data_IF_000918953075
#
_entry.id   IF_000918953075
#
_cell.length_a   1.000
_cell.length_b   1.000
_cell.length_c   1.000
_cell.angle_alpha   90.00
_cell.angle_beta   90.00
_cell.angle_gamma   90.00
#
_symmetry.space_group_name_H-M   'P 1'
#
loop_
_entity.id
_entity.type
_entity.pdbx_description
1 polymer ?
#
# COMPACT_ATOMS: atom_id res chain seq x y z
N UNK A 1 -27.66 -51.57 -20.44
CA UNK A 1 -27.38 -50.82 -20.58
C UNK A 1 -27.29 -49.58 -19.25
N UNK A 2 -25.87 -49.07 -18.82
CA UNK A 2 -25.23 -47.58 -19.11
C UNK A 2 -26.13 -46.55 -19.45
N UNK A 3 -26.59 -45.63 -17.79
CA UNK A 3 -25.16 -44.96 -17.98
C UNK A 3 -24.87 -44.31 -16.22
N UNK A 4 -23.54 -44.24 -16.15
CA UNK A 4 -23.13 -42.78 -15.19
C UNK A 4 -23.43 -42.10 -15.36
N UNK A 5 -23.49 -40.69 -14.23
CA UNK A 5 -23.30 -39.47 -14.02
C UNK A 5 -23.29 -39.01 -13.06
N UNK A 6 -22.30 -38.66 -11.64
CA UNK A 6 -22.31 -37.45 -11.20
C UNK A 6 -21.61 -36.32 -11.58
N UNK A 7 -22.17 -35.09 -10.88
CA UNK A 7 -21.40 -34.30 -10.94
C UNK A 7 -22.14 -32.61 -9.96
N UNK A 8 -21.36 -32.51 -8.85
CA UNK A 8 -21.52 -31.24 -8.26
C UNK A 8 -20.09 -31.56 -8.14
N UNK A 9 -19.77 -30.62 -8.63
CA UNK A 9 -18.30 -29.82 -8.24
C UNK A 9 -18.22 -28.52 -9.24
N UNK A 10 -17.95 -27.49 -8.49
CA UNK A 10 -17.19 -26.26 -9.24
C UNK A 10 -16.80 -25.56 -7.22
N UNK A 11 -16.27 -26.18 -6.63
CA UNK A 11 -15.62 -25.81 -5.50
C UNK A 11 -13.92 -24.94 -6.04
N UNK A 12 -14.24 -23.86 -6.53
CA UNK A 12 -12.56 -23.68 -6.92
C UNK A 12 -11.16 -23.70 -5.64
N UNK A 13 -11.26 -25.02 -5.67
CA UNK A 13 -9.99 -24.85 -4.67
C UNK A 13 -8.40 -23.94 -5.35
N UNK A 14 -8.31 -22.96 -5.22
CA UNK A 14 -6.85 -22.64 -5.64
C UNK A 14 -5.86 -22.53 -4.12
N UNK A 15 -5.57 -23.52 -4.57
CA UNK A 15 -4.51 -24.08 -4.48
C UNK A 15 -3.17 -24.02 -4.88
N UNK A 16 -2.66 -22.71 -5.32
CA UNK A 16 -1.09 -22.23 -5.25
C UNK A 16 -0.56 -22.84 -4.37
N UNK A 17 0.99 -23.40 -5.20
CA UNK A 17 2.22 -24.05 -4.60
C UNK A 17 2.63 -23.53 -3.53
N UNK A 18 2.25 -24.85 -2.72
CA UNK A 18 2.40 -24.88 -0.92
C UNK A 18 4.27 -24.57 -1.27
N UNK A 19 4.80 -23.63 -0.79
CA UNK A 19 6.36 -23.21 -0.57
C UNK A 19 6.40 -22.08 -0.25
N UNK A 20 6.12 -21.15 -0.65
CA UNK A 20 6.78 -19.17 -0.25
C UNK A 20 5.90 -18.99 0.65
N UNK A 21 5.13 -19.60 1.48
CA UNK A 21 4.13 -18.70 2.12
C UNK A 21 5.04 -18.30 3.88
N UNK A 22 5.79 -18.66 3.83
CA UNK A 22 6.86 -18.85 5.19
C UNK A 22 7.85 -17.14 5.64
N UNK A 23 8.25 -16.47 4.73
CA UNK A 23 9.28 -15.57 5.00
C UNK A 23 9.11 -14.05 4.14
N UNK A 24 7.74 -13.76 4.06
CA UNK A 24 7.51 -12.06 3.91
C UNK A 24 8.00 -11.48 4.87
N UNK A 25 8.78 -10.00 4.82
CA UNK A 25 8.55 -9.70 6.25
C UNK A 25 6.88 -8.66 6.37
N UNK A 26 7.07 -7.78 7.43
CA UNK A 26 6.00 -7.27 8.01
C UNK A 26 6.48 -6.09 6.78
N UNK A 27 4.58 -5.49 6.47
CA UNK A 27 5.05 -4.07 5.73
C UNK A 27 3.96 -3.72 5.50
N UNK A 28 4.28 -2.14 4.63
CA UNK A 28 2.64 -1.31 5.03
C UNK A 28 2.76 -1.38 3.09
N UNK A 29 1.14 -1.38 2.42
CA UNK A 29 1.04 -1.19 1.57
C UNK A 29 0.07 -0.11 1.03
N UNK A 30 0.41 0.73 -0.24
CA UNK A 30 -0.81 2.07 -0.28
C UNK A 30 -1.67 1.15 -0.92
N UNK A 31 -2.83 1.41 -0.06
CA UNK A 31 -4.02 0.73 -0.76
C UNK A 31 -4.64 1.16 -1.26
N UNK A 32 -5.28 3.29 -1.09
CA UNK A 32 -5.83 3.90 -1.91
C UNK A 32 -4.86 5.38 -2.12
N UNK A 33 -5.31 6.26 -2.82
CA UNK A 33 -4.75 7.52 -3.37
C UNK A 33 -3.60 7.36 -4.71
N UNK A 34 -2.97 8.65 -4.81
CA UNK A 34 -2.24 8.87 -5.83
C UNK A 34 -0.87 7.75 -5.91
N UNK A 35 -0.50 7.40 -4.54
CA UNK A 35 0.61 6.52 -4.41
C UNK A 35 0.28 4.83 -4.09
N UNK A 36 -0.57 4.26 -4.75
CA UNK A 36 -1.86 3.35 -5.35
C UNK A 36 -0.26 2.36 -5.34
N UNK A 37 -0.26 0.82 -4.24
CA UNK A 37 0.67 -0.02 -4.98
C UNK A 37 2.53 0.78 -4.52
N UNK A 38 2.65 1.49 -3.67
CA UNK A 38 3.76 1.80 -3.01
C UNK A 38 3.57 1.07 -2.06
N UNK A 39 4.76 0.50 -1.69
CA UNK A 39 5.03 -0.46 -0.11
C UNK A 39 6.23 -0.25 0.44
N UNK A 40 6.59 -0.32 1.78
CA UNK A 40 7.47 -0.42 2.68
C UNK A 40 7.46 -1.44 3.68
N UNK A 41 8.83 -2.42 3.20
CA UNK A 41 8.83 -3.39 4.87
C UNK A 41 9.40 -2.64 6.22
N UNK A 42 8.44 -3.11 6.81
CA UNK A 42 9.02 -2.59 8.18
C UNK A 42 9.85 -3.54 9.01
N UNK A 43 11.35 -3.11 9.50
CA UNK A 43 12.43 -3.70 9.85
C UNK A 43 12.48 -3.19 10.87
N UNK A 44 13.80 -3.22 11.93
CA UNK A 44 13.82 -3.18 13.29
C UNK A 44 14.00 -1.72 13.53
N UNK A 45 14.26 -0.78 12.52
CA UNK A 45 14.28 0.93 12.31
C UNK A 45 12.76 1.23 12.51
N UNK A 46 12.65 1.92 13.18
CA UNK A 46 11.02 2.97 13.46
C UNK A 46 10.68 3.42 12.00
N UNK A 47 9.62 3.49 10.86
CA UNK A 47 9.75 4.30 9.91
C UNK A 47 8.56 5.43 9.80
N UNK A 48 8.49 6.35 9.57
CA UNK A 48 7.98 7.49 9.02
C UNK A 48 7.20 7.89 7.68
N UNK A 49 5.83 8.33 7.79
CA UNK A 49 5.19 8.44 6.81
C UNK A 49 4.83 9.87 7.14
N UNK A 50 5.26 10.32 5.74
CA UNK A 50 4.53 11.75 6.03
C UNK A 50 5.45 12.27 4.40
N UNK A 51 4.74 13.44 4.25
CA UNK A 51 4.99 14.41 2.92
C UNK A 51 6.42 15.06 2.66
N UNK A 52 7.15 14.93 4.11
CA UNK A 52 8.75 14.93 3.96
C UNK A 52 9.38 14.33 3.17
N UNK A 53 10.30 15.06 2.35
CA UNK A 53 11.46 13.75 1.03
C UNK A 53 11.75 13.30 1.98
N UNK A 54 12.16 12.99 3.29
CA UNK A 54 13.02 12.80 4.26
C UNK A 54 12.66 11.26 4.86
N UNK A 55 10.83 11.36 4.37
CA UNK A 55 10.01 10.09 5.73
C UNK A 55 10.44 8.90 4.32
N UNK A 56 10.52 7.76 5.80
CA UNK A 56 11.04 6.61 5.21
C UNK A 56 9.79 6.44 3.80
N UNK A 57 8.43 6.66 4.42
CA UNK A 57 7.31 6.26 3.44
C UNK A 57 6.52 7.91 3.25
N UNK A 58 7.28 8.35 1.67
CA UNK A 58 6.93 9.37 1.21
C UNK A 58 5.59 9.88 0.76
N UNK A 59 4.64 10.41 1.23
CA UNK A 59 3.31 10.32 0.89
C UNK A 59 3.39 11.74 0.16
N UNK A 60 4.09 12.54 -0.69
CA UNK A 60 4.20 13.71 -0.84
C UNK A 60 2.69 14.69 -1.86
N UNK A 61 1.86 14.75 -0.22
CA UNK A 61 0.38 14.66 -0.87
C UNK A 61 -0.18 16.17 -0.07
N UNK A 62 -0.47 17.11 -0.24
CA UNK A 62 -0.86 18.33 0.98
C UNK A 62 -1.77 18.01 2.03
N UNK A 63 -2.66 16.76 1.80
CA UNK A 63 -3.70 15.84 3.15
C UNK A 63 -2.52 15.27 3.97
N UNK A 64 -1.45 15.09 4.25
CA UNK A 64 -0.67 14.74 4.88
C UNK A 64 0.46 15.42 5.14
N UNK A 65 0.58 15.32 7.12
CA UNK A 65 1.86 16.35 7.37
C UNK A 65 3.33 16.11 6.94
N UNK A 66 4.02 16.89 7.30
CA UNK A 66 5.52 16.25 6.67
C UNK A 66 6.04 15.20 7.74
N UNK A 67 6.15 15.02 8.90
CA UNK A 67 5.87 14.17 9.51
C UNK A 67 4.18 13.48 10.31
N UNK A 68 3.68 12.56 10.05
CA UNK A 68 1.84 12.64 9.49
C UNK A 68 2.37 11.34 11.09
N UNK A 69 2.71 9.87 10.90
CA UNK A 69 2.59 9.16 11.75
C UNK A 69 3.91 8.38 11.63
N UNK A 70 4.05 7.43 12.64
CA UNK A 70 5.31 6.43 13.11
C UNK A 70 5.05 5.07 13.36
N UNK A 71 5.55 4.28 12.38
CA UNK A 71 5.07 2.78 12.85
C UNK A 71 6.62 2.38 13.72
N UNK A 72 6.63 1.66 14.57
CA UNK A 72 8.04 0.74 15.17
C UNK A 72 7.06 -0.67 15.47
N UNK A 73 8.57 -1.59 15.81
CA UNK A 73 8.20 -2.91 16.09
C UNK A 73 8.81 -2.87 17.56
N UNK A 74 8.05 -3.46 18.55
CA UNK A 74 8.14 -3.23 19.77
C UNK A 74 8.20 -4.84 19.99
N UNK A 75 9.90 -5.77 20.73
CA UNK A 75 9.24 -7.31 20.09
C UNK A 75 8.75 -8.08 18.96
N UNK A 76 7.26 -8.52 19.03
CA UNK A 76 6.88 -9.29 17.60
C UNK A 76 5.79 -8.56 17.70
N UNK A 77 5.28 -7.21 18.25
CA UNK A 77 4.44 -6.12 18.02
C UNK A 77 4.66 -4.98 17.69
N UNK A 78 3.80 -4.46 16.55
CA UNK A 78 3.50 -3.67 15.78
C UNK A 78 2.93 -2.49 16.63
N UNK A 79 3.30 -0.54 16.51
CA UNK A 79 2.68 0.33 16.79
C UNK A 79 2.67 1.53 15.74
N UNK A 80 1.47 2.32 15.63
CA UNK A 80 1.68 3.32 15.31
C UNK A 80 0.97 4.46 16.71
N UNK A 81 1.79 5.84 15.92
CA UNK A 81 1.71 7.40 16.69
C UNK A 81 1.27 7.94 15.64
N UNK A 82 0.66 9.03 15.52
CA UNK A 82 0.19 9.90 15.02
C UNK A 82 1.17 11.21 15.49
N UNK A 83 1.80 12.38 14.76
CA UNK A 83 2.75 12.90 15.31
C UNK A 83 2.82 14.02 15.35
N UNK A 84 1.26 14.10 15.55
CA UNK A 84 0.28 15.80 15.50
C UNK A 84 -0.18 16.31 14.54
N UNK A 85 -0.39 14.92 13.33
CA UNK A 85 -0.71 15.32 12.14
C UNK A 85 -2.19 16.91 11.99
N UNK A 86 -2.46 17.41 11.11
CA UNK A 86 -3.75 17.86 10.89
C UNK A 86 -4.94 17.17 10.48
N UNK A 87 -4.43 15.71 9.59
CA UNK A 87 -5.89 15.01 9.41
C UNK A 87 -5.98 14.33 10.33
N UNK A 88 -5.06 13.83 10.79
CA UNK A 88 -5.06 12.73 12.29
C UNK A 88 -4.79 11.76 11.51
N UNK A 89 -3.90 10.13 12.29
CA UNK A 89 -3.93 9.20 11.74
C UNK A 89 -5.28 8.28 12.03
N UNK A 90 -5.91 7.78 11.65
CA UNK A 90 -7.03 6.75 11.52
C UNK A 90 -6.49 5.20 11.16
N UNK A 91 -6.89 4.33 12.59
CA UNK A 91 -7.01 2.87 12.69
C UNK A 91 -7.92 2.39 11.93
N UNK A 92 -8.36 1.43 10.63
CA UNK A 92 -9.89 0.72 11.06
C UNK A 92 -11.08 2.31 10.63
N UNK A 93 -10.34 3.27 10.62
CA UNK A 93 -11.58 4.60 10.24
C UNK A 93 -12.09 5.30 11.63
N UNK A 94 -10.98 4.67 13.30
CA UNK A 94 -11.38 5.50 14.05
C UNK A 94 -10.04 6.04 14.32
N UNK A 95 -9.95 7.35 14.60
CA UNK A 95 -8.94 8.30 15.10
C UNK A 95 -7.91 8.02 15.99
N UNK A 96 -6.47 7.97 16.07
CA UNK A 96 -5.71 7.17 16.58
C UNK A 96 -4.70 8.36 17.48
N UNK A 97 -4.33 8.37 18.68
CA UNK A 97 -3.06 9.06 18.89
C UNK A 97 -1.78 8.14 19.20
N UNK A 98 -2.35 7.25 19.51
CA UNK A 98 -2.03 5.49 19.41
C UNK A 98 -1.89 4.35 19.35
N UNK A 99 -1.75 3.36 18.75
CA UNK A 99 -2.27 1.79 18.93
C UNK A 99 -1.62 0.70 18.58
N UNK A 100 -1.69 -0.49 19.19
CA UNK A 100 -1.16 -1.90 18.55
C UNK A 100 -1.98 -1.95 16.82
N UNK A 101 -0.81 -2.37 16.30
CA UNK A 101 -1.63 -2.91 14.96
C UNK A 101 -1.61 -4.38 14.77
N UNK A 102 -2.70 -4.51 14.41
CA UNK A 102 -3.08 -6.36 13.95
C UNK A 102 -2.77 -6.47 12.53
N UNK A 103 -2.51 -7.84 12.25
CA UNK A 103 -2.24 -7.98 10.64
C UNK A 103 -3.95 -7.67 9.78
N UNK A 104 -3.66 -6.95 8.62
CA UNK A 104 -4.69 -6.72 7.47
C UNK A 104 -5.34 -5.07 8.41
N UNK A 105 -4.82 -4.56 9.30
CA UNK A 105 -5.10 -3.13 9.67
C UNK A 105 -4.96 -2.31 8.54
N UNK A 106 -6.16 -1.47 8.54
CA UNK A 106 -6.20 -0.18 7.33
C UNK A 106 -5.74 1.04 8.30
N UNK A 107 -4.73 1.87 7.86
CA UNK A 107 -4.41 2.75 8.42
C UNK A 107 -4.41 4.51 7.48
N UNK A 108 -5.23 4.95 7.84
CA UNK A 108 -5.49 6.42 7.12
C UNK A 108 -4.86 7.53 7.68
N UNK A 109 -4.06 8.08 6.41
CA UNK A 109 -3.09 8.59 6.68
C UNK A 109 -3.57 10.51 5.09
N UNK A 110 -3.87 11.03 5.46
CA UNK A 110 -4.85 12.29 4.81
C UNK A 110 -5.75 11.62 3.78
N UNK A 111 -5.66 12.00 2.43
CA UNK A 111 -6.30 11.39 1.31
C UNK A 111 -6.24 10.08 1.21
N UNK A 112 -5.05 8.91 1.56
CA UNK A 112 -4.70 7.81 1.05
C UNK A 112 -4.76 6.57 2.60
N UNK A 113 -5.21 5.82 2.05
CA UNK A 113 -5.10 4.71 2.92
C UNK A 113 -3.78 3.24 2.90
N UNK A 114 -3.07 3.06 3.73
CA UNK A 114 -1.88 1.75 3.95
C UNK A 114 -3.04 0.78 4.27
N UNK A 115 -2.93 -0.42 4.13
CA UNK A 115 -2.88 -1.85 4.95
C UNK A 115 -1.65 -2.28 5.33
N UNK A 116 -1.76 -2.59 6.50
CA UNK A 116 0.03 -3.69 7.48
C UNK A 116 -0.48 -4.46 6.92
N UNK A 117 0.63 -5.53 6.61
CA UNK A 117 0.75 -7.20 6.66
C UNK A 117 1.68 -7.67 7.51
N UNK A 118 1.61 -8.60 8.77
CA UNK A 118 2.63 -9.31 9.53
C UNK A 118 3.94 -9.88 8.76
N UNK A 119 3.13 -10.14 7.46
CA UNK A 119 4.04 -11.41 6.95
C UNK A 119 3.09 -11.89 5.60
N UNK A 120 3.66 -13.27 4.84
CA UNK A 120 2.60 -13.73 3.79
C UNK A 120 1.42 -13.86 4.58
N UNK A 121 0.26 -13.31 4.08
CA UNK A 121 -0.97 -14.10 4.28
C UNK A 121 -1.27 -13.86 2.57
N UNK A 122 -2.68 -14.72 2.28
CA UNK A 122 -3.43 -14.97 1.44
C UNK A 122 -4.20 -13.91 1.00
N UNK A 123 -4.35 -12.94 1.74
CA UNK A 123 -5.00 -11.61 1.62
C UNK A 123 -4.04 -10.81 0.96
N UNK A 124 -3.23 -11.12 1.71
CA UNK A 124 -1.58 -9.97 0.80
C UNK A 124 -1.28 -9.79 -0.36
N UNK A 125 -1.68 -10.71 -0.81
CA UNK A 125 -1.13 -11.84 -2.20
C UNK A 125 -2.18 -11.36 -3.34
N UNK A 126 -3.50 -11.46 -2.84
CA UNK A 126 -4.44 -10.46 -3.40
C UNK A 126 -4.94 -9.34 -3.81
N UNK A 127 -4.49 -8.99 -2.51
CA UNK A 127 -3.95 -6.99 -2.41
C UNK A 127 -2.91 -6.50 -3.47
N UNK A 128 -1.56 -7.79 -3.54
CA UNK A 128 -0.77 -7.50 -4.50
C UNK A 128 -1.13 -7.61 -5.90
N UNK A 129 -1.71 -8.31 -6.13
CA UNK A 129 -2.27 -8.73 -7.63
C UNK A 129 -3.47 -8.03 -7.76
N UNK A 130 -3.99 -7.18 -7.26
CA UNK A 130 -5.34 -6.65 -7.19
C UNK A 130 -4.83 -4.72 -8.01
N UNK A 131 -4.05 -4.44 -6.76
CA UNK A 131 -2.91 -3.55 -7.10
C UNK A 131 -2.00 -3.47 -8.19
N UNK A 132 -1.68 -4.60 -8.58
CA UNK A 132 -0.89 -4.75 -9.74
C UNK A 132 -1.56 -4.45 -11.24
N UNK A 133 -2.40 -4.59 -11.14
CA UNK A 133 -3.76 -4.79 -12.21
C UNK A 133 -4.12 -3.92 -12.27
N UNK A 134 -4.47 -2.43 -11.04
CA UNK A 134 -4.54 -1.16 -10.85
C UNK A 134 -3.73 -0.51 -11.17
N UNK A 135 -2.27 -0.72 -11.53
CA UNK A 135 -1.32 0.24 -11.37
C UNK A 135 -0.68 -0.24 -12.49
N UNK A 136 -0.43 -1.37 -13.05
CA UNK A 136 0.85 -1.61 -13.94
C UNK A 136 -0.62 -1.47 -15.44
N UNK A 137 0.34 -1.84 -16.53
CA UNK A 137 -0.08 -2.40 -18.43
C UNK A 137 0.42 -4.50 -17.22
N UNK A 138 -0.44 -5.13 -18.71
CA UNK A 138 -0.25 -6.42 -18.64
C UNK A 138 1.11 -6.80 -19.17
N UNK A 139 1.25 -5.66 -20.56
CA UNK A 139 2.15 -6.32 -21.45
C UNK A 139 3.44 -5.58 -20.83
N UNK A 140 3.62 -4.55 -20.54
CA UNK A 140 5.20 -4.23 -19.98
C UNK A 140 5.29 -3.70 -18.76
N UNK A 141 4.32 -3.92 -17.85
CA UNK A 141 4.67 -3.83 -16.75
C UNK A 141 5.10 -2.35 -16.23
N UNK A 142 5.07 -1.52 -17.32
CA UNK A 142 4.97 -0.02 -16.82
C UNK A 142 3.96 0.34 -15.76
N UNK A 143 3.65 1.73 -15.49
CA UNK A 143 2.14 1.83 -14.68
C UNK A 143 1.21 2.43 -16.27
N UNK A 144 0.19 1.59 -16.04
CA UNK A 144 -0.62 2.08 -17.03
C UNK A 144 -1.08 3.63 -16.78
N UNK A 145 -1.96 3.88 -18.42
CA UNK A 145 -2.63 5.34 -18.60
C UNK A 145 -3.10 5.96 -17.37
N UNK A 146 -3.95 5.31 -16.72
CA UNK A 146 -4.83 5.84 -15.69
C UNK A 146 -3.81 6.53 -14.74
N UNK A 147 -3.18 5.12 -14.14
CA UNK A 147 -2.30 5.83 -13.02
C UNK A 147 -0.93 6.60 -13.62
N UNK A 148 -0.37 6.61 -14.38
CA UNK A 148 0.83 7.63 -14.62
C UNK A 148 -0.02 8.66 -14.94
N UNK A 149 -1.41 9.42 -15.33
CA UNK A 149 -1.68 10.41 -15.61
C UNK A 149 -2.24 10.86 -14.12
N UNK A 150 -2.76 10.25 -12.87
CA UNK A 150 -2.88 10.87 -11.80
C UNK A 150 -1.63 11.08 -11.23
N UNK A 151 -0.62 10.37 -11.41
CA UNK A 151 0.72 10.69 -10.94
C UNK A 151 1.40 12.23 -11.76
N UNK A 152 0.88 12.41 -12.83
CA UNK A 152 1.76 13.40 -13.44
C UNK A 152 0.81 14.58 -13.17
N UNK A 153 -1.19 14.54 -12.72
CA UNK A 153 -1.39 15.58 -12.48
C UNK A 153 -1.13 16.27 -10.95
N UNK A 154 -0.62 14.71 -10.20
CA UNK A 154 -0.04 15.36 -8.57
C UNK A 154 1.14 16.10 -8.61
N UNK A 155 1.74 15.75 -9.71
CA UNK A 155 3.09 16.47 -9.54
C UNK A 155 3.63 17.59 -10.00
N UNK A 156 2.42 18.15 -11.59
CA UNK A 156 2.45 19.00 -11.61
C UNK A 156 1.61 20.20 -10.75
N UNK A 157 0.67 19.42 -10.11
CA UNK A 157 -0.03 20.40 -9.36
C UNK A 157 0.84 20.61 -8.17
N UNK A 158 1.93 20.01 -7.68
CA UNK A 158 3.09 20.35 -6.62
C UNK A 158 3.80 21.57 -7.48
N UNK A 159 4.28 21.44 -8.64
CA UNK A 159 5.00 22.18 -9.21
C UNK A 159 4.85 23.65 -9.39
N UNK A 160 3.44 23.61 -9.66
CA UNK A 160 2.84 25.20 -9.34
C UNK A 160 2.71 26.00 -8.05
N UNK A 161 3.42 25.18 -7.61
CA UNK A 161 3.61 25.74 -5.67
C UNK A 161 5.28 25.67 -5.37
N UNK A 162 5.97 25.70 -6.78
CA UNK A 162 7.48 25.25 -6.75
C UNK A 162 8.14 24.34 -6.27
N UNK A 163 8.08 23.23 -6.77
CA UNK A 163 8.68 22.23 -6.78
C UNK A 163 9.22 22.24 -8.43
N UNK A 164 10.32 21.63 -8.34
CA UNK A 164 10.96 21.76 -10.14
C UNK A 164 10.49 20.39 -10.56
N UNK A 165 9.79 20.26 -11.71
CA UNK A 165 9.63 19.04 -12.47
C UNK A 165 9.71 19.00 -13.63
N UNK A 166 10.33 17.88 -14.11
CA UNK A 166 10.67 17.55 -15.27
C UNK A 166 10.25 16.20 -16.08
N UNK A 167 9.89 16.13 -17.42
CA UNK A 167 8.67 15.30 -18.11
C UNK A 167 9.90 14.72 -19.30
N UNK A 168 9.65 13.59 -19.41
CA UNK A 168 10.59 13.16 -20.80
C UNK A 168 9.80 12.04 -21.57
N UNK A 169 9.33 12.27 -22.92
CA UNK A 169 8.58 11.18 -23.53
C UNK A 169 9.55 10.71 -24.71
N UNK A 170 9.41 9.55 -24.52
CA UNK A 170 10.08 9.03 -25.50
C UNK A 170 8.98 7.90 -26.33
N UNK A 171 9.89 8.12 -27.82
CA UNK A 171 8.86 6.93 -28.31
C UNK A 171 9.89 5.90 -29.07
N UNK A 172 9.68 4.54 -28.69
CA UNK A 172 10.87 3.79 -29.82
C UNK A 172 10.41 3.33 -31.06
#
# INVERSE_FOLDING_TARGET
MRKNSSNTDRATVMAGPDGEALDRPPRLIVVSGVFLGQELELGAEPVIIGRANEATLSLQHPSVSRSHCRVWREGERFFIEDLGSTNKTYLNGQAVMRAELSDSDQIGVGNHALKFFRGASAESRYHQELIDLAVHDGLTGFYNRRHFRMLLDEHVGRAKVGTALSVLIVDL
#
